data_IF_304553649255
#
_entry.id   IF_304553649255
#
_cell.length_a   1.000
_cell.length_b   1.000
_cell.length_c   1.000
_cell.angle_alpha   90.00
_cell.angle_beta   90.00
_cell.angle_gamma   90.00
#
_symmetry.space_group_name_H-M   'P 1'
#
loop_
_entity.id
_entity.type
_entity.pdbx_description
1 polymer ?
#
# COMPACT_ATOMS: atom_id res chain seq x y z
N UNK A 1 16.58 -19.99 -7.00
CA UNK A 1 15.84 -18.53 -7.36
C UNK A 1 14.48 -18.17 -6.48
N UNK A 2 14.71 -19.22 -4.98
CA UNK A 2 13.98 -19.22 -4.00
C UNK A 2 14.28 -17.65 -2.87
N UNK A 3 15.17 -17.24 -2.29
CA UNK A 3 15.65 -16.66 -1.65
C UNK A 3 14.97 -15.16 -1.22
N UNK A 4 14.52 -14.73 -2.30
CA UNK A 4 14.44 -13.45 -2.34
C UNK A 4 12.86 -12.73 -1.66
N UNK A 5 12.08 -13.85 -2.03
CA UNK A 5 10.28 -13.59 -1.98
C UNK A 5 10.11 -13.32 0.14
N UNK A 6 11.12 -13.74 0.97
CA UNK A 6 10.93 -13.91 2.39
C UNK A 6 10.71 -12.43 2.93
N UNK A 7 11.58 -11.93 2.31
CA UNK A 7 12.07 -10.57 2.85
C UNK A 7 10.88 -9.40 2.60
N UNK A 8 10.31 -9.62 1.64
CA UNK A 8 9.04 -8.48 1.43
C UNK A 8 7.90 -8.99 2.08
N UNK A 9 7.25 -10.15 2.54
CA UNK A 9 6.29 -10.46 3.61
C UNK A 9 6.47 -9.98 4.92
N UNK A 10 7.96 -10.63 5.47
CA UNK A 10 8.33 -9.83 6.40
C UNK A 10 8.06 -8.47 6.95
N UNK A 11 8.06 -7.69 5.63
CA UNK A 11 7.96 -5.69 5.73
C UNK A 11 6.56 -5.70 5.92
N UNK A 12 5.66 -6.72 5.17
CA UNK A 12 4.32 -5.98 5.15
C UNK A 12 3.76 -6.97 6.33
N UNK A 13 4.59 -7.73 7.24
CA UNK A 13 4.13 -8.40 8.53
C UNK A 13 4.19 -7.47 9.77
N UNK A 14 5.16 -6.85 8.99
CA UNK A 14 5.63 -5.75 10.41
C UNK A 14 5.14 -4.65 10.18
N UNK A 15 5.15 -3.88 8.88
CA UNK A 15 4.24 -2.92 8.85
C UNK A 15 2.65 -2.66 10.10
N UNK A 16 1.52 -4.10 9.68
CA UNK A 16 0.80 -4.60 9.88
C UNK A 16 0.61 -4.54 11.63
N UNK A 17 1.63 -5.21 12.11
CA UNK A 17 1.85 -5.23 13.63
C UNK A 17 1.95 -3.78 13.97
N UNK A 18 2.94 -2.90 13.42
CA UNK A 18 2.91 -1.61 13.85
C UNK A 18 1.78 -1.08 14.33
N UNK A 19 0.87 -1.24 12.76
CA UNK A 19 -0.16 -0.52 12.61
C UNK A 19 -1.34 -0.83 14.06
N UNK A 20 -1.33 -2.06 14.34
CA UNK A 20 -2.10 -2.36 15.73
C UNK A 20 -1.59 -2.18 17.18
N UNK A 21 0.34 -1.93 17.37
CA UNK A 21 0.67 -2.08 18.10
C UNK A 21 0.58 -0.62 18.58
N UNK A 22 0.08 0.64 17.63
CA UNK A 22 0.21 2.06 17.81
C UNK A 22 -0.84 2.40 18.18
N UNK A 23 -0.82 3.20 19.34
CA UNK A 23 -1.68 3.74 20.13
C UNK A 23 -2.01 5.02 19.70
N UNK A 24 -3.17 5.79 18.72
CA UNK A 24 -3.68 7.23 18.63
C UNK A 24 -3.71 7.53 17.09
N UNK A 25 -4.70 7.92 16.56
CA UNK A 25 -5.68 8.15 15.32
C UNK A 25 -4.31 8.49 14.53
N UNK A 26 -3.02 9.70 14.95
CA UNK A 26 -2.27 10.74 13.81
C UNK A 26 -1.15 9.41 13.67
N UNK A 27 -0.89 8.50 14.44
CA UNK A 27 0.55 7.78 14.46
C UNK A 27 0.11 6.59 13.58
N UNK A 28 -1.48 5.87 13.71
CA UNK A 28 -2.22 5.22 12.50
C UNK A 28 -2.05 5.48 11.46
N UNK A 29 -2.45 6.81 11.17
CA UNK A 29 -2.07 7.47 9.56
C UNK A 29 -0.72 7.74 9.06
N UNK A 30 0.65 7.76 9.88
CA UNK A 30 1.43 7.57 9.66
C UNK A 30 1.73 6.20 9.41
N UNK A 31 1.82 5.37 9.71
CA UNK A 31 2.27 4.07 9.49
C UNK A 31 1.27 3.54 7.94
N UNK A 32 -0.29 4.20 8.12
CA UNK A 32 -0.70 3.86 6.62
C UNK A 32 -0.02 4.05 5.49
N UNK A 33 0.31 5.58 5.92
CA UNK A 33 1.48 6.18 4.18
C UNK A 33 2.08 5.53 3.72
N UNK A 34 3.33 4.94 5.08
CA UNK A 34 4.21 4.85 5.04
C UNK A 34 4.14 2.87 4.09
N UNK A 35 3.08 2.38 4.38
CA UNK A 35 2.15 1.01 3.88
C UNK A 35 1.79 1.38 2.53
N UNK A 36 1.33 2.21 2.10
CA UNK A 36 0.86 2.90 0.75
C UNK A 36 2.19 2.87 -0.34
N UNK A 37 3.22 3.17 -0.07
CA UNK A 37 4.40 2.98 -0.77
C UNK A 37 4.68 1.43 -0.89
N UNK A 38 4.37 0.48 -0.01
CA UNK A 38 4.43 -0.78 -0.50
C UNK A 38 3.31 -1.53 -1.29
N UNK A 39 2.23 -0.72 -1.43
CA UNK A 39 0.90 -1.30 -2.29
C UNK A 39 1.35 -0.41 -3.35
N UNK A 40 1.60 0.74 -3.76
CA UNK A 40 1.87 1.26 -5.30
C UNK A 40 2.87 0.67 -5.82
N UNK A 41 3.98 0.33 -4.92
CA UNK A 41 5.08 0.02 -5.41
C UNK A 41 4.87 -2.35 -6.25
N UNK A 42 4.31 -2.94 -5.30
CA UNK A 42 3.60 -3.72 -5.46
C UNK A 42 3.66 -4.15 -7.00
N UNK A 43 2.41 -3.13 -7.89
CA UNK A 43 2.31 -3.81 -9.28
C UNK A 43 3.72 -3.99 -9.85
N UNK A 44 4.46 -2.92 -9.96
CA UNK A 44 5.84 -2.66 -10.46
C UNK A 44 6.86 -3.70 -10.30
N UNK A 45 7.06 -3.80 -8.84
CA UNK A 45 7.73 -5.38 -8.49
C UNK A 45 7.08 -6.74 -9.38
N UNK A 46 5.50 -6.79 -9.33
CA UNK A 46 5.49 -8.47 -10.41
C UNK A 46 5.36 -7.84 -11.90
N UNK A 47 5.51 -6.95 -12.46
CA UNK A 47 5.90 -6.85 -13.20
C UNK A 47 7.80 -6.76 -13.96
N UNK A 48 7.98 -6.50 -13.20
CA UNK A 48 9.62 -6.63 -13.70
C UNK A 48 10.15 -8.11 -13.34
N UNK A 49 9.30 -8.77 -12.52
CA UNK A 49 9.53 -10.00 -11.68
C UNK A 49 9.00 -10.32 -12.91
N UNK A 50 7.94 -10.89 -13.48
CA UNK A 50 7.22 -11.29 -14.47
C UNK A 50 8.20 -11.25 -15.70
N UNK A 51 8.53 -10.48 -16.00
CA UNK A 51 10.03 -9.63 -17.35
C UNK A 51 11.27 -10.52 -16.81
N UNK A 52 11.75 -11.27 -16.04
CA UNK A 52 12.84 -11.49 -15.32
C UNK A 52 12.25 -13.04 -15.30
N UNK A 53 11.25 -13.49 -15.17
CA UNK A 53 11.21 -15.00 -15.06
C UNK A 53 10.58 -15.69 -16.97
N UNK A 54 10.69 -14.48 -17.61
CA UNK A 54 10.72 -14.63 -18.81
C UNK A 54 11.96 -14.29 -19.66
N UNK A 55 13.43 -13.88 -18.60
CA UNK A 55 14.20 -13.69 -19.40
C UNK A 55 14.30 -12.76 -20.01
N UNK A 56 13.57 -11.74 -20.03
CA UNK A 56 13.21 -10.57 -20.92
C UNK A 56 13.89 -9.30 -20.32
N UNK A 57 14.09 -9.50 -18.94
CA UNK A 57 14.66 -8.55 -18.09
C UNK A 57 15.25 -7.23 -19.17
N UNK A 58 16.24 -7.86 -19.79
CA UNK A 58 17.24 -7.01 -20.48
C UNK A 58 16.53 -5.95 -21.85
N UNK A 59 15.09 -6.57 -21.99
CA UNK A 59 14.52 -5.95 -23.31
C UNK A 59 13.67 -4.40 -22.86
N UNK A 60 13.51 -4.20 -21.52
CA UNK A 60 12.74 -3.33 -20.90
C UNK A 60 14.44 -1.97 -20.86
N UNK A 61 14.36 -1.53 -22.13
CA UNK A 61 14.73 -0.14 -21.31
C UNK A 61 15.06 0.75 -20.32
N UNK A 62 16.24 1.18 -19.19
CA UNK A 62 15.98 1.84 -18.54
C UNK A 62 14.79 2.76 -18.10
N UNK A 63 14.81 3.69 -19.43
CA UNK A 63 13.97 4.84 -19.82
C UNK A 63 12.39 4.28 -19.66
N UNK A 64 11.83 3.10 -20.01
CA UNK A 64 10.60 2.66 -19.74
C UNK A 64 10.17 2.19 -18.15
N UNK A 65 11.24 1.56 -17.39
CA UNK A 65 11.39 1.25 -16.45
C UNK A 65 11.17 2.93 -15.44
N UNK A 66 11.54 3.55 -15.76
CA UNK A 66 11.79 5.21 -15.28
C UNK A 66 10.62 5.66 -15.11
N UNK A 67 9.88 5.44 -16.63
CA UNK A 67 8.22 6.05 -16.63
C UNK A 67 7.53 5.31 -15.85
N UNK A 68 7.32 3.49 -15.58
CA UNK A 68 7.20 3.14 -14.56
C UNK A 68 6.55 3.69 -13.42
N UNK A 69 7.78 4.47 -12.85
CA UNK A 69 7.95 5.13 -11.43
C UNK A 69 7.01 6.61 -11.36
N UNK A 70 6.98 6.65 -12.63
CA UNK A 70 6.21 8.34 -12.81
C UNK A 70 4.75 7.97 -12.06
N UNK A 71 3.80 7.17 -12.34
CA UNK A 71 2.34 7.35 -11.73
C UNK A 71 3.22 6.69 -9.74
N UNK A 72 3.62 5.74 -9.58
CA UNK A 72 3.71 5.99 -8.17
C UNK A 72 4.29 7.15 -7.58
N UNK A 73 5.62 7.99 -8.14
CA UNK A 73 5.47 9.00 -7.49
C UNK A 73 4.75 10.05 -7.43
N UNK A 74 4.07 10.23 -8.31
CA UNK A 74 2.43 10.88 -7.85
C UNK A 74 1.89 10.31 -7.08
N UNK A 75 1.42 9.16 -7.04
CA UNK A 75 0.44 8.96 -5.93
C UNK A 75 0.91 8.78 -4.60
N UNK A 76 1.94 9.27 -4.29
CA UNK A 76 2.96 9.08 -3.23
C UNK A 76 3.02 10.41 -2.78
N UNK A 77 3.07 11.08 -3.44
CA UNK A 77 3.15 12.82 -3.37
C UNK A 77 1.62 13.59 -3.16
N UNK A 78 1.12 12.86 -4.05
CA UNK A 78 -0.98 13.33 -3.30
C UNK A 78 -0.99 11.99 -1.90
N UNK A 79 -0.71 11.23 -1.70
CA UNK A 79 -0.88 10.62 -0.34
C UNK A 79 -0.58 11.13 0.84
N UNK A 80 0.81 11.91 0.76
CA UNK A 80 1.87 12.40 1.42
C UNK A 80 1.38 14.00 1.67
N UNK A 81 1.15 14.61 0.93
CA UNK A 81 0.16 15.91 0.41
C UNK A 81 -1.09 15.61 0.78
N UNK A 82 -1.95 14.99 1.49
CA UNK A 82 -3.28 14.80 0.98
C UNK A 82 -3.71 15.40 2.31
N UNK A 83 -3.02 15.81 3.69
CA UNK A 83 -3.39 16.84 4.55
C UNK A 83 -3.26 18.28 4.17
N UNK A 84 -3.14 18.76 3.01
CA UNK A 84 -3.35 20.10 2.46
C UNK A 84 -3.92 20.29 1.55
N UNK A 85 -4.48 19.06 1.04
CA UNK A 85 -5.16 18.79 0.20
C UNK A 85 -6.79 17.99 0.17
N UNK A 86 -8.22 17.93 0.54
CA UNK A 86 -8.84 16.93 -0.24
C UNK A 86 -8.61 15.79 -1.72
N UNK A 87 -7.92 16.22 -2.26
CA UNK A 87 -7.97 15.38 -3.59
C UNK A 87 -8.55 13.62 -3.38
N UNK A 88 -7.43 13.31 -2.44
CA UNK A 88 -6.89 11.79 -1.70
C UNK A 88 -7.98 10.97 -0.86
N UNK A 89 -8.05 11.68 0.48
CA UNK A 89 -9.15 11.48 1.53
C UNK A 89 -9.82 12.72 2.02
N UNK A 90 -11.17 12.18 1.25
CA UNK A 90 -12.37 12.50 1.56
C UNK A 90 -12.49 13.44 3.15
N UNK A 91 -12.78 12.08 3.91
CA UNK A 91 -12.70 11.93 5.68
C UNK A 91 -12.31 10.79 5.80
N UNK A 92 -11.51 10.84 7.12
CA UNK A 92 -10.96 9.78 7.91
C UNK A 92 -11.19 9.54 9.30
N UNK A 93 -12.27 8.71 9.21
CA UNK A 93 -12.23 8.49 10.49
C UNK A 93 -11.96 7.12 11.12
N UNK A 94 -11.67 6.78 12.18
CA UNK A 94 -11.73 5.66 12.92
C UNK A 94 -13.18 5.08 13.85
N UNK A 95 -13.30 4.18 13.45
CA UNK A 95 -14.79 4.11 13.60
C UNK A 95 -14.18 2.94 15.03
N UNK A 96 -14.75 2.83 16.38
CA UNK A 96 -14.18 2.07 17.65
C UNK A 96 -15.67 1.52 17.68
N UNK A 97 -16.15 0.80 16.51
CA UNK A 97 -17.04 -0.32 17.11
C UNK A 97 -16.93 -1.28 17.40
N UNK A 98 -16.73 -1.64 18.42
CA UNK A 98 -17.20 -2.72 19.58
C UNK A 98 -18.77 -3.55 19.65
N UNK A 99 -19.72 -2.90 18.60
CA UNK A 99 -20.79 -2.82 18.43
C UNK A 99 -21.02 -3.75 17.39
N UNK A 100 -20.65 -5.06 16.78
CA UNK A 100 -21.01 -5.81 15.92
C UNK A 100 -22.98 -5.91 16.18
N UNK A 101 -23.32 -4.86 15.76
CA UNK A 101 -24.65 -4.50 15.68
C UNK A 101 -25.33 -5.33 14.43
N UNK A 102 -25.63 -6.81 14.56
CA UNK A 102 -26.01 -7.73 13.76
C UNK A 102 -27.43 -7.09 13.48
N UNK A 103 -27.62 -6.24 12.94
CA UNK A 103 -28.93 -6.50 12.17
C UNK A 103 -29.31 -7.34 11.43
N UNK A 104 -30.54 -7.91 11.96
CA UNK A 104 -31.30 -9.03 12.01
C UNK A 104 -32.07 -8.66 10.83
N UNK A 105 -32.67 -9.21 9.50
CA UNK A 105 -33.23 -8.41 8.47
C UNK A 105 -34.26 -9.18 8.74
N UNK A 106 -35.75 -8.42 8.96
CA UNK A 106 -36.82 -8.35 9.12
C UNK A 106 -37.43 -9.70 8.26
N UNK A 107 -37.79 -10.61 8.63
CA UNK A 107 -38.35 -11.70 8.20
C UNK A 107 -39.70 -11.58 7.95
N UNK A 108 -40.65 -10.64 7.26
CA UNK A 108 -41.69 -10.34 7.06
C UNK A 108 -42.67 -11.63 7.25
#
# INVERSE_FOLDING_TARGET
MAGYYHRGQGFWCGGYTLEVLVEGFNAKLWVVKFEYVAFVMGPIGWLLLGLQMRGKSLYVGRKWVALLFVIPCLTLLQVFTAEHHRFFWLQKNLWNSMVFTFSRVPTA
#
